data_IF_035924794090
#
_entry.id   IF_035924794090
#
_cell.length_a   1.000
_cell.length_b   1.000
_cell.length_c   1.000
_cell.angle_alpha   90.00
_cell.angle_beta   90.00
_cell.angle_gamma   90.00
#
_symmetry.space_group_name_H-M   'P 1'
#
loop_
_entity.id
_entity.type
_entity.pdbx_description
1 polymer ?
#
# COMPACT_ATOMS: atom_id res chain seq x y z
N UNK A 1 -4.42 -2.39 -13.39
CA UNK A 1 -5.44 -1.68 -11.79
C UNK A 1 -6.39 -1.19 -11.75
N UNK A 2 -7.74 -1.23 -11.25
CA UNK A 2 -8.57 -1.02 -10.94
C UNK A 2 -8.74 0.26 -10.45
N UNK A 3 -9.04 1.99 -10.74
CA UNK A 3 -9.12 2.52 -10.09
C UNK A 3 -10.60 3.59 -9.65
N UNK A 4 -10.62 4.05 -8.40
CA UNK A 4 -11.90 4.72 -8.13
C UNK A 4 -11.82 6.06 -9.05
N UNK A 5 -10.85 6.31 -9.45
CA UNK A 5 -10.69 7.37 -9.93
C UNK A 5 -10.21 7.95 -11.32
N UNK A 6 -10.45 8.46 -12.71
CA UNK A 6 -9.55 8.51 -13.84
C UNK A 6 -8.66 9.31 -13.43
N UNK A 7 -7.56 8.22 -13.55
CA UNK A 7 -5.72 8.89 -13.28
C UNK A 7 -5.45 9.57 -14.60
N UNK A 8 -5.95 8.97 -15.62
CA UNK A 8 -5.48 9.75 -16.72
C UNK A 8 -6.50 11.36 -16.71
N UNK A 9 -7.37 11.51 -16.57
CA UNK A 9 -8.47 12.18 -16.38
C UNK A 9 -8.60 12.86 -17.85
N UNK A 10 -8.83 11.43 -19.00
CA UNK A 10 -9.69 11.80 -20.13
C UNK A 10 -10.76 11.14 -20.47
N UNK A 11 -11.33 10.63 -19.18
CA UNK A 11 -12.91 9.77 -19.77
C UNK A 11 -13.02 8.92 -19.83
N UNK A 12 -12.08 8.18 -20.10
CA UNK A 12 -12.14 7.11 -21.26
C UNK A 12 -12.00 5.02 -19.80
N UNK A 13 -12.98 4.46 -20.32
CA UNK A 13 -13.26 3.23 -19.40
C UNK A 13 -11.47 2.37 -18.96
N UNK A 14 -11.10 2.41 -20.18
CA UNK A 14 -10.09 2.02 -20.38
C UNK A 14 -8.39 2.62 -20.80
N UNK A 15 -7.02 2.22 -20.30
CA UNK A 15 -6.13 3.04 -20.82
C UNK A 15 -5.02 1.71 -20.61
N UNK A 16 -4.48 2.21 -21.88
CA UNK A 16 -3.18 0.63 -22.66
C UNK A 16 -1.94 1.69 -21.83
N UNK A 17 -0.88 1.09 -21.69
CA UNK A 17 -0.11 2.09 -21.07
C UNK A 17 1.83 0.84 -21.98
N UNK A 18 1.96 1.70 -23.02
CA UNK A 18 3.16 0.72 -23.25
C UNK A 18 4.13 1.89 -23.07
N UNK A 19 5.77 0.77 -23.28
CA UNK A 19 6.50 1.29 -22.82
C UNK A 19 7.30 1.81 -24.37
N UNK A 20 7.90 3.05 -24.18
CA UNK A 20 8.39 3.63 -25.38
C UNK A 20 10.15 3.75 -25.17
N UNK A 21 11.03 3.64 -26.00
CA UNK A 21 12.35 3.75 -26.17
C UNK A 21 11.99 5.31 -26.20
N UNK A 22 12.85 6.17 -25.53
CA UNK A 22 13.33 7.42 -25.56
C UNK A 22 13.99 7.96 -26.67
N UNK A 23 15.16 7.30 -26.76
CA UNK A 23 16.41 7.58 -28.16
C UNK A 23 15.51 7.72 -29.78
N UNK A 24 14.48 6.33 -29.84
CA UNK A 24 13.90 6.07 -30.62
C UNK A 24 12.65 6.48 -31.01
N UNK A 25 11.81 7.16 -29.98
CA UNK A 25 10.25 6.70 -30.10
C UNK A 25 9.74 5.47 -30.63
N UNK A 26 9.94 4.42 -30.26
CA UNK A 26 9.59 2.91 -31.20
C UNK A 26 8.70 2.97 -29.69
N UNK A 27 8.22 1.83 -29.87
CA UNK A 27 7.57 0.76 -27.93
C UNK A 27 8.61 0.18 -27.97
N UNK A 28 8.64 -0.61 -26.89
CA UNK A 28 9.91 -1.44 -26.32
C UNK A 28 9.45 -3.03 -26.73
N UNK A 29 8.21 -3.08 -27.13
CA UNK A 29 7.84 -4.62 -27.53
C UNK A 29 8.28 -5.91 -26.46
N UNK A 30 8.50 -5.26 -25.40
CA UNK A 30 8.71 -6.12 -24.51
C UNK A 30 7.51 -7.04 -23.41
N UNK A 31 6.38 -7.02 -24.30
CA UNK A 31 5.28 -8.28 -23.87
C UNK A 31 4.73 -7.45 -22.66
N UNK A 32 5.51 -6.63 -21.68
CA UNK A 32 4.39 -5.87 -20.77
C UNK A 32 3.83 -4.87 -20.63
N UNK A 33 2.49 -4.64 -20.06
CA UNK A 33 1.51 -4.21 -20.28
C UNK A 33 0.57 -3.18 -19.45
N UNK A 34 0.33 -2.31 -18.77
CA UNK A 34 -0.11 -1.59 -18.03
C UNK A 34 -1.11 -1.10 -18.19
N UNK A 35 -2.33 -1.94 -18.22
CA UNK A 35 -3.69 -1.71 -18.39
C UNK A 35 -4.40 -0.88 -16.65
N UNK A 36 -4.88 0.57 -16.96
CA UNK A 36 -5.79 0.95 -16.33
C UNK A 36 -7.59 1.15 -16.64
N UNK A 37 -8.15 0.76 -15.48
CA UNK A 37 -9.43 0.34 -15.42
C UNK A 37 -9.81 1.67 -14.67
N UNK A 38 -11.23 2.52 -15.32
CA UNK A 38 -11.69 3.59 -14.77
C UNK A 38 -13.02 2.65 -14.02
N UNK A 39 -13.53 2.45 -12.63
CA UNK A 39 -14.43 2.06 -12.52
C UNK A 39 -15.56 2.90 -11.83
N UNK A 40 -15.46 4.52 -12.50
CA UNK A 40 -16.41 5.44 -12.63
C UNK A 40 -17.13 5.23 -13.68
N UNK A 41 -16.80 4.29 -14.96
CA UNK A 41 -18.03 4.04 -15.81
C UNK A 41 -18.61 3.03 -15.85
N UNK A 42 -19.97 2.76 -15.46
CA UNK A 42 -20.91 1.87 -15.34
C UNK A 42 -21.75 1.86 -16.31
N UNK A 43 -21.35 1.98 -17.91
CA UNK A 43 -22.06 1.70 -18.52
C UNK A 43 -22.47 0.13 -19.38
N UNK A 44 -23.64 0.21 -20.07
CA UNK A 44 -24.02 -1.19 -20.73
C UNK A 44 -23.05 -1.85 -21.49
N UNK A 45 -21.79 -1.27 -21.41
CA UNK A 45 -20.49 -2.43 -22.02
C UNK A 45 -20.46 -3.88 -20.95
N UNK A 46 -19.93 -4.88 -21.73
CA UNK A 46 -19.28 -5.93 -20.64
C UNK A 46 -18.52 -5.15 -19.69
N UNK A 47 -17.60 -4.23 -19.39
CA UNK A 47 -16.50 -3.70 -18.50
C UNK A 47 -17.28 -2.90 -17.97
N UNK A 48 -18.46 -1.77 -18.31
CA UNK A 48 -19.05 -1.02 -17.73
C UNK A 48 -19.47 -1.73 -16.36
N UNK A 49 -19.98 -2.96 -16.52
CA UNK A 49 -21.11 -3.82 -16.00
C UNK A 49 -20.43 -4.52 -14.65
N UNK A 50 -19.23 -4.95 -15.65
CA UNK A 50 -18.21 -5.34 -14.41
C UNK A 50 -18.12 -4.53 -13.76
N UNK A 51 -17.63 -3.43 -13.55
CA UNK A 51 -17.29 -2.18 -12.80
C UNK A 51 -18.21 -1.64 -11.93
N UNK A 52 -20.10 -1.83 -12.46
CA UNK A 52 -20.94 -1.80 -11.82
C UNK A 52 -21.01 -3.05 -10.74
N UNK A 53 -20.71 -4.27 -10.40
CA UNK A 53 -20.83 -5.30 -10.29
C UNK A 53 -19.77 -5.28 -8.84
N UNK A 54 -18.54 -4.78 -9.16
CA UNK A 54 -17.35 -4.06 -8.15
C UNK A 54 -18.11 -3.21 -7.19
N UNK A 55 -19.03 -2.50 -7.43
CA UNK A 55 -19.79 -1.59 -6.49
C UNK A 55 -21.13 -1.88 -6.25
N UNK A 56 -21.32 -2.72 -6.40
CA UNK A 56 -22.78 -3.49 -5.53
C UNK A 56 -22.57 -4.18 -4.17
N UNK A 57 -23.29 -3.52 -3.23
CA UNK A 57 -23.36 -4.30 -1.87
C UNK A 57 -24.24 -5.57 -1.94
N UNK A 58 -25.44 -5.75 -3.19
CA UNK A 58 -26.06 -7.33 -2.93
C UNK A 58 -25.81 -7.84 -3.87
N UNK A 59 -25.76 -9.10 -3.80
CA UNK A 59 -25.69 -10.30 -4.96
C UNK A 59 -26.77 -9.75 -6.05
N UNK A 60 -27.54 -10.00 -5.48
CA UNK A 60 -29.13 -9.51 -6.32
C UNK A 60 -29.03 -8.29 -7.68
N UNK A 61 -28.48 -7.25 -7.45
CA UNK A 61 -28.30 -5.83 -8.49
C UNK A 61 -27.22 -6.68 -9.25
N UNK A 62 -26.46 -7.29 -8.89
CA UNK A 62 -25.18 -7.98 -10.05
C UNK A 62 -25.42 -8.72 -11.04
N UNK A 63 -24.97 -8.00 -12.53
CA UNK A 63 -24.96 -8.44 -13.55
C UNK A 63 -24.01 -9.86 -14.39
N UNK A 64 -23.19 -9.83 -12.98
CA UNK A 64 -22.35 -11.27 -13.79
C UNK A 64 -23.18 -12.09 -12.22
N UNK A 65 -23.45 -13.46 -13.14
CA UNK A 65 -24.06 -14.41 -12.15
C UNK A 65 -22.76 -15.27 -11.56
N UNK A 66 -21.44 -15.08 -11.75
CA UNK A 66 -20.72 -15.61 -10.73
C UNK A 66 -20.09 -15.33 -9.87
N UNK A 67 -20.01 -13.77 -9.92
CA UNK A 67 -19.62 -12.42 -9.05
C UNK A 67 -20.48 -12.91 -7.93
N UNK A 68 -21.99 -12.69 -8.28
CA UNK A 68 -23.26 -12.85 -7.69
C UNK A 68 -23.36 -13.66 -6.71
N UNK A 69 -22.89 -15.02 -7.30
CA UNK A 69 -23.47 -16.71 -6.77
C UNK A 69 -22.05 -16.50 -5.42
N UNK A 70 -20.55 -15.85 -6.18
CA UNK A 70 -19.09 -15.62 -4.79
C UNK A 70 -19.59 -14.66 -3.45
N UNK A 71 -20.22 -13.73 -4.27
CA UNK A 71 -20.80 -12.71 -3.06
C UNK A 71 -22.13 -13.27 -1.99
N UNK A 72 -22.66 -14.03 -2.67
CA UNK A 72 -23.86 -14.50 -1.60
C UNK A 72 -23.15 -16.03 -0.79
N UNK A 73 -22.47 -16.77 -1.43
CA UNK A 73 -21.83 -17.47 -0.62
C UNK A 73 -21.36 -16.80 0.93
N UNK A 74 -20.17 -16.25 0.38
CA UNK A 74 -19.54 -15.21 1.56
C UNK A 74 -20.54 -14.17 2.54
N UNK A 75 -21.90 -14.10 2.05
CA UNK A 75 -22.61 -12.93 2.42
C UNK A 75 -23.47 -13.62 3.22
N UNK A 76 -24.29 -14.89 2.64
CA UNK A 76 -24.97 -15.82 3.06
C UNK A 76 -25.19 -17.12 3.50
N UNK A 77 -24.47 -17.61 3.07
CA UNK A 77 -23.63 -19.17 3.31
C UNK A 77 -22.87 -19.34 4.65
N UNK A 78 -23.22 -19.61 5.68
CA UNK A 78 -22.43 -19.62 7.18
C UNK A 78 -21.26 -19.93 7.08
N UNK A 79 -20.83 -21.05 5.84
CA UNK A 79 -19.01 -21.62 5.88
C UNK A 79 -18.38 -20.37 5.14
N UNK A 80 -19.26 -19.49 4.51
CA UNK A 80 -18.42 -18.39 3.40
C UNK A 80 -18.19 -17.10 4.77
N UNK A 81 -19.46 -16.66 5.22
CA UNK A 81 -19.39 -15.73 6.68
C UNK A 81 -18.44 -16.43 7.01
N UNK A 82 -18.30 -17.17 7.78
CA UNK A 82 -17.13 -18.16 8.86
C UNK A 82 -15.83 -17.72 8.33
N UNK A 83 -15.36 -18.25 7.06
CA UNK A 83 -14.51 -18.11 6.08
C UNK A 83 -14.15 -16.26 6.13
N UNK A 84 -14.38 -15.58 5.64
CA UNK A 84 -14.26 -13.98 5.77
C UNK A 84 -14.42 -13.21 6.68
N UNK A 85 -15.02 -13.95 8.04
CA UNK A 85 -14.48 -13.17 9.13
C UNK A 85 -13.29 -13.27 10.31
N UNK A 86 -13.35 -15.09 9.52
CA UNK A 86 -11.73 -15.10 10.28
C UNK A 86 -10.45 -14.59 9.35
N UNK A 87 -10.71 -14.62 7.93
CA UNK A 87 -10.02 -13.56 7.12
C UNK A 87 -9.66 -11.97 7.53
N UNK A 88 -10.90 -11.60 7.37
CA UNK A 88 -10.72 -9.69 8.23
C UNK A 88 -9.92 -10.48 9.52
N UNK A 89 -10.26 -11.05 10.37
CA UNK A 89 -9.63 -11.14 11.83
C UNK A 89 -8.13 -11.06 11.37
N UNK A 90 -7.56 -11.80 10.89
CA UNK A 90 -6.06 -12.07 10.52
C UNK A 90 -5.92 -10.74 9.36
N UNK A 91 -6.81 -10.10 8.63
CA UNK A 91 -5.70 -8.56 8.31
C UNK A 91 -5.46 -7.34 9.11
N UNK A 92 -6.67 -7.20 10.07
CA UNK A 92 -6.87 -6.56 11.11
C UNK A 92 -5.56 -6.84 12.15
N UNK A 93 -5.18 -8.29 12.43
CA UNK A 93 -5.00 -8.25 13.36
C UNK A 93 -2.57 -8.00 12.74
N UNK A 94 -3.03 -8.36 11.68
CA UNK A 94 -1.54 -7.45 10.54
C UNK A 94 -1.67 -6.15 10.81
N UNK A 95 -2.21 -5.61 10.53
CA UNK A 95 -2.47 -4.11 10.56
C UNK A 95 -2.14 -3.47 11.83
N UNK A 96 -2.80 -4.27 12.89
CA UNK A 96 -2.76 -4.14 13.98
C UNK A 96 -0.89 -3.88 14.94
N UNK A 97 -0.22 -5.03 14.11
CA UNK A 97 1.26 -5.53 14.45
C UNK A 97 2.22 -4.38 13.49
N UNK A 98 1.58 -4.11 12.56
CA UNK A 98 2.47 -3.37 11.60
C UNK A 98 2.39 -1.96 12.21
N UNK A 99 0.83 -1.30 12.61
CA UNK A 99 1.61 -0.28 13.14
C UNK A 99 1.66 -0.07 14.83
N UNK A 100 1.80 -0.82 15.37
CA UNK A 100 2.88 -1.03 16.01
C UNK A 100 3.85 -0.85 16.20
N UNK A 101 4.21 -1.95 15.21
CA UNK A 101 5.97 -1.44 15.18
C UNK A 101 6.67 -0.39 14.48
N UNK A 102 5.62 -0.10 13.52
CA UNK A 102 6.15 1.57 12.94
C UNK A 102 6.08 2.18 13.82
N UNK A 103 4.95 2.31 15.03
CA UNK A 103 5.08 3.61 15.95
C UNK A 103 6.19 3.18 17.15
N UNK A 104 6.85 2.05 17.14
CA UNK A 104 8.04 1.61 17.84
C UNK A 104 8.95 2.30 17.15
N UNK A 105 9.16 2.69 15.89
CA UNK A 105 10.61 2.64 15.17
C UNK A 105 10.37 4.08 15.00
N UNK A 106 9.50 5.26 14.63
CA UNK A 106 8.79 6.46 14.97
C UNK A 106 9.62 6.83 16.34
N UNK A 107 9.20 6.08 17.20
CA UNK A 107 9.38 6.75 18.56
C UNK A 107 11.05 6.57 18.49
N UNK A 108 11.70 5.11 18.34
CA UNK A 108 12.88 5.49 18.42
C UNK A 108 14.17 6.36 17.23
N UNK A 109 13.87 6.82 16.39
CA UNK A 109 13.71 7.67 15.40
C UNK A 109 14.25 9.11 16.29
N UNK A 110 13.11 9.35 16.86
CA UNK A 110 12.87 10.91 17.57
C UNK A 110 13.89 10.59 18.56
N UNK A 111 14.10 9.61 19.11
CA UNK A 111 15.25 9.16 20.52
C UNK A 111 16.80 9.34 20.28
N UNK A 112 17.04 8.97 19.01
CA UNK A 112 17.75 8.34 18.16
C UNK A 112 18.69 10.05 17.65
N UNK A 113 17.82 10.75 16.74
CA UNK A 113 17.71 11.89 16.94
C UNK A 113 18.23 13.32 18.09
N UNK A 114 18.14 12.81 18.92
CA UNK A 114 17.98 13.65 20.43
C UNK A 114 19.76 13.21 20.23
N UNK A 115 20.00 11.42 20.85
CA UNK A 115 21.40 10.85 20.77
C UNK A 115 22.46 10.97 20.37
N UNK A 116 22.09 11.02 19.10
CA UNK A 116 22.90 11.46 17.92
C UNK A 116 23.73 12.66 18.20
N UNK A 117 23.62 13.70 18.84
CA UNK A 117 23.88 15.12 19.07
C UNK A 117 24.90 15.10 20.49
N UNK A 118 24.73 14.05 20.97
CA UNK A 118 25.25 13.23 22.31
C UNK A 118 26.73 12.53 22.19
N UNK A 119 26.38 11.55 21.29
CA UNK A 119 27.04 10.40 20.85
C UNK A 119 27.32 10.25 19.44
N UNK A 120 28.42 9.55 19.09
CA UNK A 120 29.22 9.73 18.05
C UNK A 120 28.77 7.91 17.58
N UNK A 121 28.47 7.17 18.12
CA UNK A 121 28.70 5.85 17.69
C UNK A 121 27.22 5.11 17.65
N UNK A 122 26.28 4.06 16.96
CA UNK A 122 25.61 3.75 17.28
C UNK A 122 25.03 2.55 18.66
N UNK A 123 26.27 2.26 18.90
CA UNK A 123 26.53 0.89 20.18
C UNK A 123 26.42 2.14 21.34
N UNK A 124 26.94 3.07 21.64
CA UNK A 124 26.62 4.23 22.56
C UNK A 124 25.40 5.07 22.97
N UNK A 125 24.57 4.75 21.44
CA UNK A 125 23.32 5.13 21.80
C UNK A 125 22.23 4.04 22.18
N UNK A 126 22.32 3.42 21.43
CA UNK A 126 21.69 1.67 22.01
C UNK A 126 21.84 1.32 23.31
N UNK A 127 22.77 1.57 24.07
CA UNK A 127 23.36 0.99 25.37
C UNK A 127 22.60 2.68 26.51
N UNK A 128 22.65 3.89 26.07
CA UNK A 128 22.00 4.90 26.57
C UNK A 128 20.38 4.39 26.36
N UNK A 129 19.88 4.01 25.38
CA UNK A 129 18.74 4.08 25.23
C UNK A 129 17.73 2.51 25.62
N UNK A 130 18.76 1.55 25.99
CA UNK A 130 18.69 0.49 26.36
C UNK A 130 17.61 -0.63 25.11
N UNK A 131 18.60 -0.60 23.92
CA UNK A 131 17.71 -0.51 22.70
C UNK A 131 18.81 -2.11 22.19
N UNK A 132 18.18 -3.36 21.33
CA UNK A 132 19.16 -3.63 21.26
C UNK A 132 19.19 -3.79 19.61
N UNK A 133 18.30 -3.15 19.16
CA UNK A 133 18.07 -3.24 17.42
C UNK A 133 19.24 -1.82 17.01
N UNK A 134 20.83 -2.62 17.17
CA UNK A 134 22.46 -1.32 17.10
C UNK A 134 22.03 -1.91 15.45
N UNK A 135 22.07 -2.18 14.50
CA UNK A 135 21.77 -2.17 13.25
C UNK A 135 20.62 -1.04 12.85
N UNK A 136 19.33 -1.19 13.10
CA UNK A 136 18.62 0.11 13.24
C UNK A 136 18.90 1.48 13.64
N UNK A 137 19.73 1.58 14.59
CA UNK A 137 20.12 2.57 15.13
C UNK A 137 20.79 3.18 14.23
N UNK A 138 21.98 2.57 13.84
CA UNK A 138 22.99 2.66 12.42
C UNK A 138 22.08 3.09 11.20
N UNK A 139 21.38 2.32 10.45
CA UNK A 139 20.64 3.45 9.96
C UNK A 139 19.88 4.39 9.81
N UNK A 140 19.50 4.96 11.07
CA UNK A 140 18.56 5.97 11.32
C UNK A 140 20.12 6.76 11.49
N UNK A 141 20.89 6.67 12.13
CA UNK A 141 22.16 8.07 12.32
C UNK A 141 22.67 7.79 11.03
N UNK A 142 22.38 7.25 10.26
CA UNK A 142 22.89 7.61 8.55
C UNK A 142 22.05 8.27 8.02
N UNK A 143 21.26 8.28 7.96
CA UNK A 143 19.91 8.76 7.35
C UNK A 143 19.54 10.53 7.80
N UNK A 144 19.48 10.16 9.09
CA UNK A 144 18.74 11.23 9.44
C UNK A 144 19.49 12.78 9.23
N UNK A 145 20.65 12.69 9.43
CA UNK A 145 21.69 14.45 8.60
C UNK A 145 21.18 14.40 7.75
N UNK A 146 20.46 14.03 6.46
CA UNK A 146 20.23 14.39 5.79
C UNK A 146 18.33 15.62 5.84
N UNK A 147 17.84 15.10 7.13
CA UNK A 147 16.68 16.29 7.55
C UNK A 147 17.00 16.97 8.30
N UNK A 148 18.42 17.58 8.31
CA UNK A 148 18.86 18.56 9.75
C UNK A 148 17.89 19.86 8.79
N UNK A 149 17.53 20.70 9.61
CA UNK A 149 17.66 21.04 11.05
C UNK A 149 16.38 20.28 12.00
N UNK A 150 15.38 19.90 10.95
CA UNK A 150 14.22 19.94 11.94
C UNK A 150 13.91 18.21 12.41
N UNK A 151 14.52 17.74 11.67
CA UNK A 151 14.92 15.83 11.73
C UNK A 151 13.03 15.42 11.54
N UNK A 152 12.49 15.71 10.32
CA UNK A 152 11.08 14.91 10.60
C UNK A 152 11.14 13.50 10.59
N UNK A 153 10.27 13.21 11.81
CA UNK A 153 10.34 11.64 12.02
C UNK A 153 9.82 10.72 10.54
N UNK A 154 8.46 11.47 10.12
CA UNK A 154 7.84 10.97 9.09
C UNK A 154 9.12 10.42 7.90
N UNK A 155 9.31 11.88 7.46
CA UNK A 155 10.50 11.74 6.45
C UNK A 155 11.63 11.09 6.80
N UNK A 156 12.32 10.91 7.86
CA UNK A 156 13.12 9.90 7.96
C UNK A 156 12.74 8.03 7.63
N UNK A 157 11.38 8.08 8.78
CA UNK A 157 10.94 6.59 8.92
C UNK A 157 10.59 6.29 6.95
N UNK A 158 10.24 7.25 6.19
CA UNK A 158 9.79 6.67 4.69
C UNK A 158 11.01 6.22 4.14
N UNK A 159 12.59 7.46 4.58
CA UNK A 159 13.65 7.36 4.16
C UNK A 159 14.47 6.25 4.08
N UNK A 160 14.23 5.38 5.51
CA UNK A 160 14.55 3.93 5.52
C UNK A 160 14.09 2.85 5.16
N UNK A 161 13.30 2.82 4.27
CA UNK A 161 12.73 1.36 3.00
C UNK A 161 12.91 0.47 3.99
N UNK A 162 12.25 0.20 5.38
CA UNK A 162 12.11 -0.89 5.87
C UNK A 162 10.85 -1.78 5.25
#
# INVERSE_FOLDING_TARGET
FITENDVMKAGLPIYHIDRVVRETGKLFEDEEHIIYVNSQIKDETKLGRLMHDFSCTDAKDMYNKVLADRVRYFKEDERGVEIMCREMEIMRNQAHEEGIEKGRIMQLIKQVCVKMQKFSSAEEVANDLVEQDVPLIQKIMNVAPDFAPDYNVNDIYNALKL
#
